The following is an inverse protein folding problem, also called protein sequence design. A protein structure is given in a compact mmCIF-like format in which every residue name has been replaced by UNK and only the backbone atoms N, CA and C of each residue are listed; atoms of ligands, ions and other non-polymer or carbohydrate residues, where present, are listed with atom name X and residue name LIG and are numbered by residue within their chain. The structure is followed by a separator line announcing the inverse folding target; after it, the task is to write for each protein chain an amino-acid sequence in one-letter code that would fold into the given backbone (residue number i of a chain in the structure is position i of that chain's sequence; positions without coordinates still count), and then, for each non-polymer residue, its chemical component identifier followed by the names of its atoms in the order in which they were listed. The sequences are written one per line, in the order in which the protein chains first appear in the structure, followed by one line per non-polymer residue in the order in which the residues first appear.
data_IF_667794417741
#
_entry.id   IF_667794417741
#
_cell.length_a   1.000
_cell.length_b   1.000
_cell.length_c   1.000
_cell.angle_alpha   90.00
_cell.angle_beta   90.00
_cell.angle_gamma   90.00
#
_symmetry.space_group_name_H-M   'P 1'
#
loop_
_entity.id
_entity.type
_entity.pdbx_description
1 polymer ?
#
# COMPACT_ATOMS: atom_id res chain seq x y z
N UNK A 1 3.75 12.57 6.36
CA UNK A 1 3.26 11.05 5.26
C UNK A 1 4.34 10.83 4.32
N UNK A 2 4.30 9.44 3.81
CA UNK A 2 5.59 9.11 3.06
C UNK A 2 5.48 10.07 1.82
N UNK A 3 6.75 10.57 1.20
CA UNK A 3 6.94 11.31 -0.25
C UNK A 3 8.22 11.39 -0.40
N UNK A 4 8.77 11.07 -1.47
CA UNK A 4 9.92 11.03 -1.85
C UNK A 4 10.57 12.40 -1.60
N UNK A 5 11.89 11.89 -1.01
CA UNK A 5 12.67 13.14 -0.99
C UNK A 5 13.14 14.30 -2.39
N UNK A 6 13.36 13.61 -3.48
CA UNK A 6 13.32 14.50 -4.69
C UNK A 6 12.42 14.23 -5.46
N UNK A 7 12.47 14.71 -6.90
CA UNK A 7 11.97 14.54 -7.41
C UNK A 7 12.04 14.72 -9.11
N UNK A 8 11.88 13.97 -9.89
CA UNK A 8 12.50 14.13 -11.47
C UNK A 8 11.72 15.04 -12.26
N UNK A 9 10.54 15.44 -11.99
CA UNK A 9 9.13 16.01 -12.47
C UNK A 9 8.70 16.12 -11.57
N UNK A 10 7.61 16.76 -11.79
CA UNK A 10 6.40 17.39 -10.61
C UNK A 10 5.41 16.90 -10.93
N UNK A 11 5.27 17.08 -12.38
CA UNK A 11 4.17 15.74 -12.64
C UNK A 11 4.36 14.43 -13.58
N UNK A 12 3.61 13.38 -13.60
CA UNK A 12 4.21 12.35 -14.13
C UNK A 12 2.19 11.74 -14.86
N UNK A 13 2.73 11.21 -15.61
CA UNK A 13 1.25 10.45 -16.26
C UNK A 13 1.15 9.24 -15.59
N UNK A 14 -0.23 9.12 -16.00
CA UNK A 14 -1.07 8.02 -15.31
C UNK A 14 -0.19 6.67 -15.62
N UNK A 15 0.28 6.09 -16.76
CA UNK A 15 0.83 4.84 -17.49
C UNK A 15 -0.16 3.74 -17.28
N UNK A 16 0.35 2.39 -17.63
CA UNK A 16 -1.18 1.61 -17.85
C UNK A 16 -1.16 0.91 -16.52
N UNK A 17 -2.47 0.64 -16.19
CA UNK A 17 -2.63 0.19 -14.94
C UNK A 17 -3.07 -1.32 -15.15
N UNK A 18 -2.89 -2.32 -14.65
CA UNK A 18 -2.60 -3.56 -14.26
C UNK A 18 -1.46 -4.62 -14.17
N UNK A 19 -2.22 -5.58 -14.28
CA UNK A 19 -0.77 -6.59 -14.53
C UNK A 19 -0.32 -7.09 -13.15
N UNK A 20 0.45 -8.01 -12.46
CA UNK A 20 0.68 -9.04 -11.32
C UNK A 20 2.02 -8.81 -10.88
N UNK A 21 1.77 -8.57 -9.89
CA UNK A 21 3.17 -8.07 -9.39
C UNK A 21 4.41 -9.47 -9.89
N UNK A 22 5.49 -9.30 -9.74
CA UNK A 22 6.67 -10.48 -10.25
C UNK A 22 7.79 -9.94 -8.93
N UNK A 23 7.54 -8.55 -8.15
CA UNK A 23 8.42 -8.70 -7.30
C UNK A 23 7.64 -8.27 -6.06
N UNK A 24 8.15 -8.20 -5.23
CA UNK A 24 7.66 -8.05 -3.71
C UNK A 24 5.83 -8.40 -3.21
N UNK A 25 6.26 -9.86 -4.41
CA UNK A 25 4.67 -10.35 -4.30
C UNK A 25 5.09 -11.63 -2.86
N UNK A 26 6.16 -11.62 -2.33
CA UNK A 26 5.91 -12.92 -0.93
C UNK A 26 6.29 -11.68 0.32
N UNK A 27 5.62 -12.32 1.63
CA UNK A 27 6.04 -12.17 2.61
C UNK A 27 7.49 -11.92 2.98
N UNK A 28 8.37 -11.26 2.98
CA UNK A 28 9.72 -11.61 3.53
C UNK A 28 10.61 -11.32 4.85
N UNK A 29 10.06 -9.85 5.62
CA UNK A 29 10.20 -9.95 6.76
C UNK A 29 9.49 -10.30 7.84
N UNK A 30 8.25 -10.26 7.61
CA UNK A 30 7.42 -10.44 9.13
C UNK A 30 7.00 -11.86 8.66
N UNK A 31 5.80 -11.94 9.00
CA UNK A 31 5.58 -13.76 9.79
C UNK A 31 4.00 -13.53 8.85
N UNK A 32 3.57 -12.28 8.45
CA UNK A 32 1.93 -12.18 8.09
C UNK A 32 2.10 -10.97 7.02
N UNK A 33 1.25 -11.31 5.85
CA UNK A 33 1.19 -9.77 5.24
C UNK A 33 -0.43 -9.65 4.82
N UNK A 34 -0.65 -8.19 4.04
CA UNK A 34 -1.88 -7.93 3.47
C UNK A 34 -1.44 -7.90 1.65
N UNK A 35 -1.86 -8.79 1.22
CA UNK A 35 -1.70 -8.79 -0.20
C UNK A 35 -2.55 -7.73 -0.81
N UNK A 36 -2.32 -7.21 -2.20
CA UNK A 36 -3.46 -6.77 -3.19
C UNK A 36 -3.93 -7.94 -3.60
N UNK A 37 -5.19 -7.91 -4.19
CA UNK A 37 -6.55 -8.43 -4.66
C UNK A 37 -6.22 -8.27 -6.14
N UNK A 38 -6.34 -6.24 -6.59
CA UNK A 38 -6.58 -6.08 -7.53
C UNK A 38 -5.48 -4.67 -7.45
N UNK A 39 -5.44 -4.58 -9.07
CA UNK A 39 -4.41 -3.38 -9.32
C UNK A 39 -5.00 -1.90 -8.63
N UNK A 40 -4.32 -1.11 -8.01
CA UNK A 40 -4.64 0.36 -7.57
C UNK A 40 -3.54 0.91 -7.33
N UNK A 41 -4.36 2.57 -6.93
CA UNK A 41 -3.34 3.70 -6.58
C UNK A 41 -3.80 3.56 -4.85
N UNK A 42 -2.64 3.59 -4.09
CA UNK A 42 -2.83 3.72 -2.50
C UNK A 42 -2.02 4.73 -2.21
N UNK A 43 -2.93 5.77 -1.53
CA UNK A 43 -2.45 7.00 -1.57
C UNK A 43 -1.05 7.52 0.08
N UNK A 44 -0.81 8.00 0.03
CA UNK A 44 0.15 8.44 1.61
C UNK A 44 -0.57 8.49 2.41
N UNK A 45 -1.74 8.88 2.87
CA UNK A 45 -2.50 9.43 3.82
C UNK A 45 -3.20 7.78 3.98
N UNK A 46 -4.03 6.97 2.66
CA UNK A 46 -3.82 5.54 3.17
C UNK A 46 -2.86 4.66 3.71
N UNK A 47 -1.67 5.05 3.47
CA UNK A 47 -0.96 3.97 3.95
C UNK A 47 -0.29 4.46 5.21
N UNK A 48 -0.54 5.52 5.90
CA UNK A 48 -0.37 5.94 6.87
C UNK A 48 -1.57 5.61 8.02
N UNK A 49 -3.18 5.58 7.27
CA UNK A 49 -4.28 5.57 7.96
C UNK A 49 -3.79 3.70 8.47
N UNK A 50 -3.49 3.09 7.20
CA UNK A 50 -3.34 1.45 8.04
C UNK A 50 -2.25 1.24 8.84
N UNK A 51 -1.57 2.00 8.76
CA UNK A 51 -0.49 1.99 9.46
C UNK A 51 -0.77 2.34 11.29
N UNK A 52 -1.17 3.15 11.23
CA UNK A 52 -1.93 4.06 12.64
C UNK A 52 -3.19 2.88 13.14
N UNK A 53 -3.99 1.60 12.05
CA UNK A 53 -4.50 1.09 12.90
C UNK A 53 -4.28 -0.43 12.91
N UNK A 54 -2.69 -0.53 12.48
CA UNK A 54 -2.19 -1.66 12.64
C UNK A 54 -1.57 -1.85 14.35
N UNK A 55 -1.31 -0.75 14.35
CA UNK A 55 0.10 -0.12 15.74
C UNK A 55 -1.42 -0.56 16.83
N UNK A 56 -2.45 0.67 16.54
CA UNK A 56 -3.37 0.49 17.39
C UNK A 56 -4.24 -0.80 17.97
N UNK A 57 -4.14 -1.47 17.06
CA UNK A 57 -4.68 -3.24 17.57
C UNK A 57 -3.53 -3.56 17.88
N UNK A 58 -2.19 -3.52 17.47
CA UNK A 58 -0.87 -4.50 18.35
C UNK A 58 -0.52 -3.39 19.70
N UNK A 59 -1.42 -2.73 20.16
CA UNK A 59 -0.80 -1.63 21.14
C UNK A 59 0.65 -1.75 21.73
N UNK A 60 1.46 -1.52 20.28
CA UNK A 60 3.10 -0.73 20.38
C UNK A 60 3.94 -2.39 20.48
N UNK A 61 2.57 -3.87 20.66
CA UNK A 61 3.38 -4.74 20.53
C UNK A 61 3.70 -5.16 18.95
N UNK A 62 4.77 -6.27 18.46
CA UNK A 62 5.07 -6.61 17.19
C UNK A 62 5.55 -5.73 16.23
N UNK A 63 5.93 -5.69 15.07
CA UNK A 63 6.57 -5.03 13.99
C UNK A 63 5.51 -4.82 12.91
N UNK A 64 5.96 -3.47 12.08
CA UNK A 64 5.22 -3.69 10.97
C UNK A 64 6.53 -3.22 9.89
N UNK A 65 6.22 -3.50 8.64
CA UNK A 65 7.08 -3.30 7.65
C UNK A 65 6.16 -2.89 6.27
N UNK A 66 6.17 -1.42 5.93
CA UNK A 66 5.71 -1.26 5.09
C UNK A 66 6.12 -0.90 3.99
N UNK A 67 6.16 -2.35 3.37
CA UNK A 67 6.30 -2.56 1.19
C UNK A 67 6.22 -1.74 0.44
N UNK A 68 5.08 -0.71 0.63
CA UNK A 68 5.18 0.18 -0.42
C UNK A 68 5.62 1.23 -0.56
N UNK A 69 5.30 2.58 -1.52
CA UNK A 69 6.16 3.68 -1.34
C UNK A 69 5.45 4.71 -2.11
N UNK A 70 5.14 5.53 -1.86
CA UNK A 70 3.93 6.55 -3.07
C UNK A 70 5.01 7.92 -3.88
N UNK A 71 5.73 6.77 -4.48
CA UNK A 71 6.81 7.59 -5.66
C UNK A 71 6.06 7.96 -6.70
N UNK A 72 4.66 7.98 -7.26
CA UNK A 72 4.01 8.09 -8.21
C UNK A 72 3.29 9.79 -7.79
N UNK A 73 3.44 10.81 -8.73
CA UNK A 73 2.66 12.17 -8.31
C UNK A 73 1.24 11.86 -9.53
N UNK A 74 0.48 12.45 -8.68
CA UNK A 74 -1.31 12.22 -9.53
C UNK A 74 -1.46 13.86 -9.02
N UNK A 75 -2.34 14.58 -10.05
CA UNK A 75 -3.18 15.09 -10.29
C UNK A 75 -4.12 15.06 -10.22
N UNK A 76 -5.26 16.25 -9.32
CA UNK A 76 -6.19 15.93 -9.52
C UNK A 76 -7.14 17.54 -10.31
N UNK A 77 -8.33 17.84 -11.04
CA UNK A 77 -8.66 19.03 -11.15
C UNK A 77 -9.57 19.43 -10.38
N UNK A 78 -9.74 20.70 -10.00
CA UNK A 78 -9.92 20.85 -8.89
C UNK A 78 -11.46 21.21 -9.39
N UNK A 79 -12.72 21.23 -8.33
CA UNK A 79 -13.43 21.91 -8.93
C UNK A 79 -14.13 22.77 -9.37
N UNK A 80 -14.81 23.12 -10.04
CA UNK A 80 -14.65 24.33 -11.05
C UNK A 80 -13.89 25.00 -11.73
N UNK A 81 -12.90 24.28 -12.09
CA UNK A 81 -11.79 24.94 -13.21
C UNK A 81 -12.19 24.54 -14.34
N UNK A 82 -12.08 25.39 -15.05
CA UNK A 82 -12.51 25.82 -16.46
C UNK A 82 -11.76 24.58 -17.74
N UNK A 83 -12.63 23.79 -18.26
CA UNK A 83 -12.07 22.70 -19.14
C UNK A 83 -10.75 23.69 -20.32
N UNK A 84 -9.52 22.92 -20.51
CA UNK A 84 -8.54 23.46 -21.51
C UNK A 84 -7.60 24.37 -20.87
N UNK A 85 -7.58 24.25 -19.80
CA UNK A 85 -6.40 24.67 -18.50
C UNK A 85 -5.49 24.28 -18.34
N UNK A 86 -5.09 23.16 -18.83
CA UNK A 86 -4.40 21.93 -18.57
C UNK A 86 -4.31 21.47 -17.59
N UNK A 87 -3.30 21.10 -17.36
CA UNK A 87 -3.43 19.58 -15.89
C UNK A 87 -3.23 20.82 -14.38
N UNK A 88 -4.18 20.18 -14.11
CA UNK A 88 -4.14 20.21 -12.67
C UNK A 88 -2.84 20.49 -11.44
N UNK A 89 -2.84 21.36 -10.63
CA UNK A 89 -1.46 21.14 -9.64
C UNK A 89 -1.47 19.50 -8.89
N UNK A 90 -0.25 19.00 -8.54
CA UNK A 90 -0.16 17.91 -8.21
C UNK A 90 -1.00 17.45 -7.01
N UNK A 91 -1.91 16.76 -6.45
CA UNK A 91 -2.36 16.51 -5.06
C UNK A 91 -1.83 15.98 -4.65
N UNK A 92 -0.87 14.81 -4.91
CA UNK A 92 -0.09 14.06 -4.03
C UNK A 92 0.52 13.17 -4.46
N UNK A 93 0.78 11.90 -3.97
CA UNK A 93 1.48 11.20 -4.01
C UNK A 93 0.95 9.51 -3.93
N UNK A 94 1.14 8.32 -4.58
CA UNK A 94 0.36 7.17 -5.01
C UNK A 94 1.43 6.16 -4.80
N UNK A 95 1.23 5.13 -4.44
CA UNK A 95 1.90 3.58 -4.49
C UNK A 95 0.94 3.48 -5.76
N UNK A 96 1.81 2.46 -6.89
CA UNK A 96 1.24 1.96 -7.56
C UNK A 96 1.41 0.60 -7.56
N UNK A 97 0.30 -0.17 -6.90
CA UNK A 97 -0.19 -1.43 -6.57
C UNK A 97 -0.34 -2.80 -7.54
N UNK A 98 0.38 -3.65 -8.00
CA UNK A 98 0.04 -4.86 -8.94
C UNK A 98 -1.11 -5.73 -7.75
N UNK A 99 -1.97 -6.34 -8.56
CA UNK A 99 -2.47 -7.57 -7.88
C UNK A 99 -1.21 -8.83 -7.39
N UNK A 100 -1.45 -9.18 -6.50
CA UNK A 100 -0.46 -10.00 -5.43
C UNK A 100 0.95 -9.26 -4.96
N UNK A 101 0.90 -7.62 -4.91
CA UNK A 101 2.00 -7.16 -4.21
C UNK A 101 1.36 -7.48 -2.83
N UNK A 102 2.09 -7.73 -1.56
CA UNK A 102 2.42 -7.64 -0.55
C UNK A 102 2.69 -5.68 -0.32
N UNK A 103 1.50 -5.49 0.52
CA UNK A 103 1.83 -3.83 0.88
C UNK A 103 2.07 -3.62 2.66
N UNK A 104 2.02 -4.56 3.28
CA UNK A 104 2.40 -4.46 4.66
C UNK A 104 2.59 -5.79 5.17
N UNK A 105 3.60 -5.90 5.78
CA UNK A 105 4.01 -6.77 6.47
C UNK A 105 3.88 -7.02 8.10
N UNK A 106 3.66 -7.77 8.61
CA UNK A 106 3.45 -7.72 10.42
C UNK A 106 4.46 -9.29 11.27
N UNK A 107 4.92 -8.74 12.37
CA UNK A 107 5.25 -9.68 12.95
C UNK A 107 5.70 -9.67 14.42
N UNK A 108 5.99 -10.83 15.33
CA UNK A 108 6.02 -10.52 16.71
C UNK A 108 4.81 -10.76 17.88
N UNK A 109 3.65 -11.32 16.96
CA UNK A 109 2.57 -11.61 17.41
C UNK A 109 1.29 -12.49 16.80
N UNK A 110 0.56 -12.73 17.52
CA UNK A 110 -0.01 -14.12 16.90
C UNK A 110 -1.04 -14.38 15.74
N UNK A 111 -1.39 -15.17 15.16
CA UNK A 111 -1.54 -14.72 14.19
C UNK A 111 -3.26 -14.30 13.98
N UNK A 112 -4.07 -14.46 15.48
CA UNK A 112 -5.37 -14.29 15.05
C UNK A 112 -5.16 -12.40 15.48
N UNK A 113 -4.50 -12.06 16.15
CA UNK A 113 -3.79 -10.65 16.38
C UNK A 113 -3.46 -9.78 15.21
N UNK A 114 -2.65 -10.53 14.29
CA UNK A 114 -2.56 -10.14 13.04
C UNK A 114 -3.46 -10.01 11.70
N UNK A 115 -4.26 -10.91 11.66
CA UNK A 115 -5.28 -11.26 10.86
C UNK A 115 -6.68 -10.13 11.85
N UNK A 116 -7.05 -9.77 12.31
CA UNK A 116 -7.44 -8.99 13.01
C UNK A 116 -7.08 -7.40 12.50
N UNK A 117 -5.50 -7.32 12.88
CA UNK A 117 -5.58 -5.90 12.80
C UNK A 117 -4.90 -5.58 11.07
N UNK A 118 -4.71 -6.61 10.24
CA UNK A 118 -4.60 -6.11 8.44
C UNK A 118 -5.94 -6.30 8.21
N UNK A 119 -7.25 -6.81 8.50
CA UNK A 119 -8.54 -6.94 8.56
C UNK A 119 -8.84 -5.21 8.25
N UNK A 120 -8.74 -4.79 9.89
CA UNK A 120 -9.22 -3.58 10.07
C UNK A 120 -8.56 -2.72 9.14
N UNK A 121 -7.16 -2.68 8.62
CA UNK A 121 -5.90 -1.85 7.82
C UNK A 121 -6.58 -1.64 6.95
N UNK A 122 -7.11 -3.31 5.97
CA UNK A 122 -7.66 -3.23 4.78
C UNK A 122 -8.80 -2.34 4.43
N UNK A 123 -9.22 -2.34 5.83
CA UNK A 123 -10.66 -1.92 5.11
C UNK A 123 -10.48 -0.04 5.50
N UNK A 124 -9.37 0.51 5.22
CA UNK A 124 -9.01 1.74 5.03
C UNK A 124 -8.32 2.30 3.61
N UNK A 125 -8.27 0.69 2.34
CA UNK A 125 -7.72 0.55 1.55
C UNK A 125 -8.49 0.80 0.53
N UNK A 126 -8.60 1.48 -0.41
CA UNK A 126 -9.39 1.04 -1.75
C UNK A 126 -9.48 -0.10 -2.65
N UNK A 127 -9.03 -0.44 -2.69
CA UNK A 127 -8.67 -1.88 -3.48
C UNK A 127 -9.08 -3.41 -2.66
N UNK A 128 -9.41 -4.30 -3.07
CA UNK A 128 -9.60 -6.00 -1.89
C UNK A 128 -8.48 -6.29 -2.00
N UNK A 129 -8.10 -6.50 -0.56
CA UNK A 129 -6.71 -7.10 -0.17
C UNK A 129 -7.20 -8.75 0.29
N UNK A 130 -6.16 -9.86 0.60
CA UNK A 130 -6.23 -10.69 1.38
C UNK A 130 -5.12 -10.92 2.42
N UNK A 131 -5.21 -11.84 3.86
CA UNK A 131 -4.35 -12.35 4.55
C UNK A 131 -3.34 -13.53 3.79
N UNK A 132 -2.25 -12.86 4.22
CA UNK A 132 -1.36 -14.00 3.37
C UNK A 132 -0.38 -14.07 4.58
N UNK A 133 0.42 -15.54 4.88
CA UNK A 133 1.23 -15.93 5.65
C UNK A 133 2.44 -16.15 5.47
N UNK A 134 3.61 -16.09 5.77
CA UNK A 134 5.01 -16.20 5.31
C UNK A 134 4.88 -17.70 4.86
N UNK A 135 5.47 -18.28 3.73
CA UNK A 135 6.09 -19.29 3.39
C UNK A 135 7.14 -20.02 4.07
N UNK A 136 6.88 -21.47 4.22
CA UNK A 136 8.44 -21.88 5.00
C UNK A 136 9.11 -22.30 3.82
N UNK A 137 10.82 -21.64 4.49
CA UNK A 137 11.54 -22.10 3.15
C UNK A 137 11.87 -24.10 3.32
N UNK A 138 11.56 -24.77 2.67
CA UNK A 138 11.74 -25.60 2.32
C UNK A 138 10.18 -27.21 2.94
N UNK A 139 9.31 -26.03 3.37
CA UNK A 139 8.03 -26.53 3.83
C UNK A 139 7.46 -26.84 2.48
N UNK A 140 6.73 -27.79 2.95
CA UNK A 140 5.92 -28.17 1.93
C UNK A 140 4.96 -27.60 1.62
N UNK A 141 4.43 -26.86 1.70
CA UNK A 141 3.72 -26.74 0.89
C UNK A 141 2.34 -26.88 1.07
#
# INVERSE_FOLDING_TARGET
MLIPKRTKYRKQFRGKMGGIATKGNKVDFGEFGLAAKEFGWITSRQIEACRITINRTFKREGKIWIRIFPDKRYTKRPEGTRMGKGKGNAEGWVAVVKKGKIMFEVGGVSEEKAKEALRKAGHKLPIKVRFVKREEVGGDK
#
